data_IF_374712372154
#
_entry.id   IF_374712372154
#
_cell.length_a   1.000
_cell.length_b   1.000
_cell.length_c   1.000
_cell.angle_alpha   90.00
_cell.angle_beta   90.00
_cell.angle_gamma   90.00
#
_symmetry.space_group_name_H-M   'P 1'
#
loop_
_entity.id
_entity.type
_entity.pdbx_description
1 polymer ?
#
# COMPACT_ATOMS: atom_id res chain seq x y z
N UNK A 1 4.84 10.81 -9.15
CA UNK A 1 3.57 11.77 -8.16
C UNK A 1 3.65 12.69 -7.37
N UNK A 2 3.59 13.73 -6.74
CA UNK A 2 3.72 14.56 -6.18
C UNK A 2 1.98 14.35 -5.18
N UNK A 3 1.91 14.77 -3.95
CA UNK A 3 0.48 14.66 -3.02
C UNK A 3 -0.90 15.12 -3.84
N UNK A 4 -0.14 16.20 -4.61
CA UNK A 4 -2.06 17.11 -4.91
C UNK A 4 -2.05 16.18 -6.35
N UNK A 5 -1.10 15.88 -7.42
CA UNK A 5 -1.13 14.99 -8.38
C UNK A 5 -2.53 13.76 -8.12
N UNK A 6 -1.66 13.24 -6.79
CA UNK A 6 -2.70 11.60 -6.12
C UNK A 6 -3.66 12.07 -6.34
N UNK A 7 -4.62 13.00 -5.23
CA UNK A 7 -5.70 13.30 -4.77
C UNK A 7 -6.13 13.75 -5.87
N UNK A 8 -5.99 14.44 -7.19
CA UNK A 8 -6.39 15.26 -8.54
C UNK A 8 -6.69 13.67 -9.31
N UNK A 9 -5.96 12.86 -9.43
CA UNK A 9 -6.03 11.23 -9.86
C UNK A 9 -7.41 10.65 -9.13
N UNK A 10 -7.14 10.88 -8.25
CA UNK A 10 -8.28 9.85 -7.04
C UNK A 10 -9.58 10.20 -7.35
N UNK A 11 -9.54 11.61 -7.95
CA UNK A 11 -11.15 12.23 -7.93
C UNK A 11 -11.65 11.66 -9.17
N UNK A 12 -10.94 11.36 -10.37
CA UNK A 12 -11.10 10.86 -11.40
C UNK A 12 -11.42 9.70 -12.11
N UNK A 13 -11.12 8.34 -10.72
CA UNK A 13 -11.67 7.59 -10.75
C UNK A 13 -12.26 6.72 -9.81
N UNK A 14 -12.86 5.59 -10.38
CA UNK A 14 -13.72 4.62 -9.19
C UNK A 14 -13.02 4.39 -7.73
N UNK A 15 -13.93 4.32 -6.32
CA UNK A 15 -13.67 4.09 -5.52
C UNK A 15 -12.25 3.03 -5.02
N UNK A 16 -12.76 2.07 -5.94
CA UNK A 16 -11.69 0.52 -5.86
C UNK A 16 -10.31 0.93 -6.89
N UNK A 17 -10.43 2.06 -7.66
CA UNK A 17 -9.42 2.32 -8.39
C UNK A 17 -8.59 3.45 -7.93
N UNK A 18 -8.83 3.81 -6.69
CA UNK A 18 -8.08 4.85 -5.97
C UNK A 18 -6.72 4.60 -5.52
N UNK A 19 -5.81 5.26 -5.86
CA UNK A 19 -4.21 4.41 -5.15
C UNK A 19 -3.59 5.61 -4.44
N UNK A 20 -2.78 4.62 -3.32
CA UNK A 20 -2.40 5.21 -1.67
C UNK A 20 -1.20 4.81 -2.13
N UNK A 21 0.00 5.82 -1.27
CA UNK A 21 1.16 5.74 -1.04
C UNK A 21 1.42 6.25 0.12
N UNK A 22 2.52 5.10 0.48
CA UNK A 22 3.05 5.32 1.80
C UNK A 22 4.53 5.21 1.67
N UNK A 23 5.12 6.19 2.59
CA UNK A 23 6.25 6.15 2.41
C UNK A 23 7.20 5.55 3.31
N UNK A 24 8.25 3.99 3.15
CA UNK A 24 9.15 3.02 4.05
C UNK A 24 10.25 3.80 4.01
N UNK A 25 10.14 3.82 5.79
CA UNK A 25 11.75 4.46 5.91
C UNK A 25 12.13 3.12 7.05
N UNK A 26 12.80 2.55 6.53
CA UNK A 26 13.44 1.29 6.99
C UNK A 26 14.64 2.04 8.04
N UNK A 27 14.07 1.35 8.94
CA UNK A 27 15.23 1.56 10.01
C UNK A 27 17.07 1.51 10.30
N UNK A 28 17.43 1.72 10.23
CA UNK A 28 19.02 2.08 9.72
C UNK A 28 19.16 2.13 8.45
N UNK A 29 18.51 2.60 7.92
CA UNK A 29 18.65 2.82 5.91
C UNK A 29 18.01 4.10 5.78
N UNK A 30 19.17 4.97 5.29
CA UNK A 30 18.45 6.53 5.00
C UNK A 30 17.70 6.44 3.34
N UNK A 31 17.51 5.53 2.77
CA UNK A 31 16.80 5.03 1.47
C UNK A 31 15.08 4.93 1.71
N UNK A 32 14.95 6.06 1.66
CA UNK A 32 13.11 6.07 1.75
C UNK A 32 12.69 5.77 0.63
N UNK A 33 11.83 4.52 0.81
CA UNK A 33 10.98 4.01 -0.36
C UNK A 33 9.82 4.36 -0.71
N UNK A 34 8.44 4.99 -1.55
CA UNK A 34 7.36 5.44 -1.66
C UNK A 34 7.36 4.20 -2.53
N UNK A 35 6.23 3.03 -1.94
CA UNK A 35 5.24 2.36 -2.31
C UNK A 35 3.80 2.74 -2.88
N UNK A 36 3.19 2.52 -3.61
CA UNK A 36 1.97 2.78 -4.13
C UNK A 36 1.19 1.80 -4.86
N UNK A 37 -0.46 1.86 -4.03
CA UNK A 37 -1.03 0.70 -4.55
C UNK A 37 -2.43 1.08 -4.68
N UNK A 38 -3.07 0.36 -5.58
CA UNK A 38 -4.53 0.24 -5.63
C UNK A 38 -5.47 0.17 -4.54
N UNK A 39 -6.67 0.67 -4.15
CA UNK A 39 -7.49 0.16 -3.28
C UNK A 39 -7.77 -1.17 -2.88
N UNK A 40 -8.58 -1.62 -3.93
CA UNK A 40 -8.76 -3.34 -4.19
C UNK A 40 -7.28 -4.27 -4.20
N UNK A 41 -6.05 -3.54 -4.62
CA UNK A 41 -5.07 -4.65 -4.20
C UNK A 41 -5.16 -4.34 -2.46
N UNK A 42 -4.81 -3.56 -2.05
CA UNK A 42 -4.91 -2.99 -0.35
C UNK A 42 -5.90 -3.99 0.27
N UNK A 43 -7.09 -4.17 -0.18
CA UNK A 43 -8.06 -4.56 0.13
C UNK A 43 -7.73 -6.08 0.14
N UNK A 44 -6.98 -7.02 -0.92
CA UNK A 44 -7.06 -8.06 -1.48
C UNK A 44 -5.91 -8.98 -0.47
N UNK A 45 -4.69 -7.95 -0.06
CA UNK A 45 -3.54 -8.19 0.68
C UNK A 45 -3.83 -8.23 2.38
N UNK A 46 -5.12 -7.67 2.37
CA UNK A 46 -5.62 -7.72 3.86
C UNK A 46 -6.60 -8.43 4.41
N UNK A 47 -7.33 -8.80 3.04
CA UNK A 47 -8.50 -9.83 3.60
C UNK A 47 -7.88 -11.43 3.45
N UNK A 48 -6.36 -11.63 3.12
CA UNK A 48 -5.63 -12.76 3.54
C UNK A 48 -5.76 -12.89 5.23
N UNK A 49 -6.38 -14.03 5.35
CA UNK A 49 -6.66 -14.48 6.35
C UNK A 49 -5.96 -14.88 7.45
N UNK A 50 -5.62 -14.37 8.86
CA UNK A 50 -4.60 -13.80 10.02
C UNK A 50 -4.22 -15.35 9.85
N UNK A 51 -4.50 -16.69 9.50
CA UNK A 51 -4.55 -17.80 9.69
C UNK A 51 -2.99 -18.20 8.40
N UNK A 52 -3.01 -17.45 7.58
CA UNK A 52 -2.11 -17.63 6.37
C UNK A 52 -0.96 -17.09 6.94
N UNK A 53 -1.07 -15.77 7.79
CA UNK A 53 0.34 -14.99 8.51
C UNK A 53 1.16 -16.21 9.36
N UNK A 54 0.41 -17.07 10.25
CA UNK A 54 1.11 -18.16 10.98
C UNK A 54 2.40 -19.02 10.44
N UNK A 55 2.36 -19.15 9.32
CA UNK A 55 3.45 -20.03 8.89
C UNK A 55 4.53 -19.61 8.45
N UNK A 56 5.01 -18.19 8.71
CA UNK A 56 6.03 -17.36 8.63
C UNK A 56 6.53 -17.21 9.64
N UNK A 57 6.33 -17.59 11.26
CA UNK A 57 7.12 -17.28 12.28
C UNK A 57 7.17 -18.85 13.00
N UNK A 58 7.61 -19.67 12.22
CA UNK A 58 7.36 -20.93 12.93
C UNK A 58 9.13 -21.68 12.41
N UNK A 59 9.89 -21.31 12.78
CA UNK A 59 11.44 -21.52 12.25
C UNK A 59 12.34 -21.33 13.66
#
# INVERSE_FOLDING_TARGET
MSASELIAYNRTVEFWDQVYCADEIRVGSHITRRHCEKLIEIRERVAIPVEALSVLGAS
#
